data_IF_620905817619
#
_entry.id   IF_620905817619
#
_cell.length_a   1.000
_cell.length_b   1.000
_cell.length_c   1.000
_cell.angle_alpha   90.00
_cell.angle_beta   90.00
_cell.angle_gamma   90.00
#
_symmetry.space_group_name_H-M   'P 1'
#
loop_
_entity.id
_entity.type
_entity.pdbx_description
1 polymer ?
#
# COMPACT_ATOMS: atom_id res chain seq x y z
N UNK A 1 4.41 -24.80 -3.11
CA UNK A 1 5.30 -23.81 -3.41
C UNK A 1 5.22 -22.89 -2.02
N UNK A 2 4.41 -22.51 -1.40
CA UNK A 2 4.33 -21.90 0.20
C UNK A 2 5.36 -22.37 1.26
N UNK A 3 5.11 -23.67 1.27
CA UNK A 3 6.18 -24.53 2.23
C UNK A 3 7.50 -24.34 2.05
N UNK A 4 7.76 -24.74 0.81
CA UNK A 4 9.03 -24.95 0.15
C UNK A 4 9.85 -23.31 0.29
N UNK A 5 8.86 -22.62 -0.13
CA UNK A 5 9.75 -21.12 0.02
C UNK A 5 10.16 -20.36 1.60
N UNK A 6 9.24 -20.96 2.24
CA UNK A 6 8.49 -20.46 3.82
C UNK A 6 9.64 -21.39 4.61
N UNK A 7 10.16 -22.19 4.21
CA UNK A 7 11.52 -23.29 4.58
C UNK A 7 12.59 -22.57 4.40
N UNK A 8 12.73 -22.24 2.95
CA UNK A 8 14.15 -21.37 2.31
C UNK A 8 14.25 -20.33 3.31
N UNK A 9 13.13 -19.70 3.50
CA UNK A 9 13.42 -18.14 3.81
C UNK A 9 13.35 -17.85 5.50
N UNK A 10 13.23 -18.54 6.26
CA UNK A 10 13.14 -19.11 7.75
C UNK A 10 14.21 -18.22 8.55
N UNK A 11 15.73 -18.99 8.06
CA UNK A 11 16.75 -18.75 8.35
C UNK A 11 17.87 -17.90 7.85
N UNK A 12 18.75 -17.50 9.00
CA UNK A 12 20.02 -16.72 8.01
C UNK A 12 21.07 -17.50 6.96
N UNK A 13 19.93 -18.94 6.79
CA UNK A 13 21.33 -19.55 5.21
C UNK A 13 20.92 -18.81 4.28
N UNK A 14 19.88 -18.15 3.75
CA UNK A 14 19.02 -17.69 2.49
C UNK A 14 18.52 -16.37 2.70
N UNK A 15 18.28 -16.03 4.18
CA UNK A 15 17.91 -14.47 4.67
C UNK A 15 16.41 -15.01 5.47
N UNK A 16 15.69 -14.32 5.94
CA UNK A 16 14.63 -14.38 6.60
C UNK A 16 13.29 -13.35 5.77
N UNK A 17 12.10 -13.88 5.48
CA UNK A 17 11.20 -13.25 5.00
C UNK A 17 10.40 -13.02 6.03
N UNK A 18 9.76 -12.46 6.78
CA UNK A 18 8.81 -12.05 7.30
C UNK A 18 7.71 -11.86 6.82
N UNK A 19 7.44 -10.98 6.09
CA UNK A 19 6.59 -10.14 5.66
C UNK A 19 5.68 -10.79 3.79
N UNK A 20 4.88 -11.36 3.89
CA UNK A 20 4.23 -12.49 2.80
C UNK A 20 2.89 -11.85 2.34
N UNK A 21 3.13 -11.06 0.84
CA UNK A 21 2.12 -10.44 0.10
C UNK A 21 1.27 -11.83 -0.81
N UNK A 22 0.30 -12.00 -0.64
CA UNK A 22 0.03 -12.99 -1.59
C UNK A 22 -1.33 -12.57 -2.55
N UNK A 23 -0.59 -12.67 -3.75
CA UNK A 23 -1.07 -11.80 -5.31
C UNK A 23 -0.59 -10.40 -5.25
N UNK A 24 -1.15 -9.33 -6.42
CA UNK A 24 -1.26 -8.35 -6.37
C UNK A 24 -2.35 -7.67 -7.05
N UNK A 25 -2.60 -6.88 -6.28
CA UNK A 25 -3.74 -5.98 -6.79
C UNK A 25 -5.07 -6.75 -7.44
N UNK A 26 -5.27 -7.78 -6.00
CA UNK A 26 -6.17 -8.99 -6.80
C UNK A 26 -7.36 -8.64 -6.91
N UNK A 27 -8.00 -6.70 -6.64
CA UNK A 27 -9.28 -6.76 -6.98
C UNK A 27 -9.45 -6.55 -8.81
N UNK A 28 -8.13 -5.97 -9.13
CA UNK A 28 -7.90 -5.54 -10.61
C UNK A 28 -7.76 -6.97 -11.45
N UNK A 29 -8.22 -7.69 -11.74
CA UNK A 29 -8.82 -9.34 -11.91
C UNK A 29 -8.21 -9.61 -13.36
N UNK A 30 -8.60 -8.78 -14.00
CA UNK A 30 -8.27 -8.74 -15.70
C UNK A 30 -7.01 -8.58 -15.46
N UNK A 31 -6.35 -7.37 -14.90
CA UNK A 31 -4.60 -7.16 -15.04
C UNK A 31 -3.44 -7.98 -14.60
N UNK A 32 -4.44 -7.97 -13.36
CA UNK A 32 -3.03 -8.76 -12.06
C UNK A 32 -3.00 -10.50 -12.12
N UNK A 33 -4.54 -10.67 -12.46
CA UNK A 33 -4.95 -11.81 -11.80
C UNK A 33 -5.02 -13.13 -12.88
N UNK A 34 -5.38 -12.55 -14.46
CA UNK A 34 -5.70 -13.26 -15.32
C UNK A 34 -6.77 -14.42 -15.26
N UNK A 35 -7.69 -13.96 -14.56
CA UNK A 35 -8.88 -15.03 -14.22
C UNK A 35 -9.49 -14.41 -15.40
N UNK A 36 -10.79 -15.37 -15.45
CA UNK A 36 -12.05 -14.68 -16.28
C UNK A 36 -13.30 -14.42 -15.17
N UNK A 37 -14.01 -13.12 -15.99
CA UNK A 37 -15.14 -13.02 -15.02
C UNK A 37 -15.72 -14.63 -14.06
N UNK A 38 -16.36 -14.00 -13.02
CA UNK A 38 -17.08 -14.72 -12.05
C UNK A 38 -17.34 -13.50 -11.44
N UNK A 39 -18.90 -13.55 -10.52
CA UNK A 39 -19.11 -12.84 -9.51
C UNK A 39 -18.33 -12.83 -8.37
N UNK A 40 -18.36 -11.90 -7.60
CA UNK A 40 -17.29 -11.38 -6.54
C UNK A 40 -17.48 -12.38 -5.30
N UNK A 41 -18.60 -13.00 -4.62
CA UNK A 41 -18.53 -13.97 -3.57
C UNK A 41 -17.85 -15.33 -4.11
N UNK A 42 -17.61 -15.86 -5.55
CA UNK A 42 -17.05 -17.08 -5.84
C UNK A 42 -15.56 -16.60 -6.01
N UNK A 43 -15.01 -15.15 -6.67
CA UNK A 43 -14.22 -14.71 -6.39
C UNK A 43 -13.26 -14.80 -5.39
N UNK A 44 -13.98 -14.19 -4.11
CA UNK A 44 -13.39 -13.89 -2.77
C UNK A 44 -12.96 -15.39 -2.22
N UNK A 45 -14.23 -16.44 -2.51
CA UNK A 45 -13.82 -17.62 -1.84
C UNK A 45 -12.19 -17.98 -1.94
N UNK A 46 -12.47 -18.16 -3.68
CA UNK A 46 -11.19 -18.94 -4.35
C UNK A 46 -10.10 -18.51 -3.75
N UNK A 47 -10.07 -16.74 -3.80
CA UNK A 47 -8.78 -16.08 -2.87
C UNK A 47 -8.87 -16.47 -1.79
N UNK A 48 -9.67 -16.39 -0.54
CA UNK A 48 -9.69 -16.69 0.63
C UNK A 48 -8.96 -18.05 0.70
N UNK A 49 -9.21 -19.35 -0.24
CA UNK A 49 -8.42 -20.20 -0.10
C UNK A 49 -7.42 -20.61 -0.29
N UNK A 50 -6.67 -19.67 -1.08
CA UNK A 50 -5.29 -19.80 -1.92
C UNK A 50 -4.51 -18.90 -0.75
N UNK A 51 -4.63 -17.65 -0.30
CA UNK A 51 -4.64 -17.00 0.68
C UNK A 51 -4.15 -18.18 2.65
N UNK A 52 -5.61 -18.60 2.89
CA UNK A 52 -4.93 -19.99 3.53
C UNK A 52 -4.10 -21.24 3.42
N UNK A 53 -4.43 -21.59 2.17
CA UNK A 53 -3.23 -22.70 1.69
C UNK A 53 -1.62 -21.76 2.19
N UNK A 54 -1.38 -21.08 1.54
CA UNK A 54 -0.23 -20.03 1.97
C UNK A 54 -0.56 -19.65 3.32
N UNK A 55 -0.93 -19.09 3.75
CA UNK A 55 -1.15 -18.78 5.60
C UNK A 55 -0.62 -20.23 6.01
N UNK A 56 -1.36 -21.55 5.76
CA UNK A 56 -0.63 -22.37 6.64
C UNK A 56 0.20 -22.92 6.32
N UNK A 57 0.88 -23.31 5.28
CA UNK A 57 2.05 -23.54 4.24
C UNK A 57 3.24 -22.54 5.29
N UNK A 58 3.38 -21.48 5.19
CA UNK A 58 4.12 -20.13 5.70
C UNK A 58 4.24 -20.45 7.16
N UNK A 59 3.32 -20.52 8.19
CA UNK A 59 3.35 -20.50 9.42
C UNK A 59 3.91 -21.97 9.88
N UNK A 60 3.57 -22.87 9.13
CA UNK A 60 4.17 -24.25 9.79
C UNK A 60 5.67 -24.15 9.50
N UNK A 61 6.25 -23.14 9.14
CA UNK A 61 7.82 -22.96 9.52
C UNK A 61 8.16 -21.75 9.81
N UNK A 62 7.13 -20.88 9.95
CA UNK A 62 7.98 -19.19 10.60
C UNK A 62 6.49 -18.82 11.18
N UNK A 63 6.20 -19.41 12.45
CA UNK A 63 5.20 -18.99 13.48
C UNK A 63 5.09 -17.37 13.43
N UNK A 64 6.17 -16.31 13.08
CA UNK A 64 5.99 -15.34 13.68
C UNK A 64 5.69 -14.15 12.30
N UNK A 65 6.05 -15.27 10.96
CA UNK A 65 5.44 -14.35 9.29
C UNK A 65 4.36 -14.09 9.63
N UNK A 66 4.04 -12.60 8.77
CA UNK A 66 2.49 -11.92 8.56
C UNK A 66 2.64 -12.37 7.43
N UNK A 67 1.26 -12.38 7.22
CA UNK A 67 0.65 -12.75 5.43
C UNK A 67 -0.32 -11.50 4.82
N UNK A 68 0.07 -11.10 4.05
CA UNK A 68 -0.99 -9.91 3.61
C UNK A 68 -1.81 -10.55 2.31
N UNK A 69 -3.13 -9.85 2.44
CA UNK A 69 -3.58 -9.55 0.99
C UNK A 69 -3.55 -8.56 -0.23
N UNK A 70 -3.13 -8.39 -1.11
CA UNK A 70 -3.37 -7.21 -1.57
C UNK A 70 -4.17 -6.53 -2.45
N UNK A 71 -4.58 -5.30 -2.50
CA UNK A 71 -5.44 -4.52 -3.34
C UNK A 71 -4.86 -2.97 -3.76
N UNK A 72 -5.42 -2.82 -4.49
CA UNK A 72 -5.34 -1.19 -5.27
C UNK A 72 -6.03 0.04 -4.31
N UNK A 73 -5.91 1.01 -4.80
CA UNK A 73 -6.76 2.32 -4.21
C UNK A 73 -8.00 2.24 -4.42
N UNK A 74 -8.53 1.87 -5.67
CA UNK A 74 -9.77 1.63 -5.77
C UNK A 74 -10.76 0.99 -4.82
N UNK A 75 -11.46 1.97 -4.05
CA UNK A 75 -12.06 1.77 -2.71
C UNK A 75 -13.52 1.49 -2.69
N UNK A 76 -14.51 2.83 -3.72
CA UNK A 76 -15.24 2.81 -3.86
C UNK A 76 -15.64 2.34 -5.28
N UNK A 77 -14.86 2.45 -5.97
CA UNK A 77 -15.03 2.38 -7.63
C UNK A 77 -14.45 1.29 -8.06
N UNK A 78 -14.72 1.18 -8.98
CA UNK A 78 -14.16 -0.02 -10.52
C UNK A 78 -14.29 0.26 -11.79
N UNK A 79 -12.98 0.39 -12.42
CA UNK A 79 -12.92 0.76 -13.57
C UNK A 79 -14.02 0.09 -14.86
N UNK A 80 -14.14 -1.06 -14.25
CA UNK A 80 -15.17 -2.02 -15.30
C UNK A 80 -15.57 -3.09 -14.57
N UNK A 81 -16.58 -3.36 -14.54
CA UNK A 81 -17.32 -4.26 -14.09
C UNK A 81 -16.78 -6.20 -14.39
N UNK A 82 -16.29 -5.94 -15.82
CA UNK A 82 -16.12 -6.84 -16.10
C UNK A 82 -14.80 -7.37 -16.20
N UNK A 83 -14.01 -6.34 -15.29
CA UNK A 83 -11.85 -6.48 -15.21
C UNK A 83 -11.74 -6.70 -13.68
N UNK A 84 -12.46 -5.59 -12.82
CA UNK A 84 -12.38 -5.26 -11.58
C UNK A 84 -13.24 -5.58 -10.62
N UNK A 85 -13.31 -5.57 -8.82
CA UNK A 85 -14.35 -5.50 -8.45
C UNK A 85 -13.58 -4.11 -7.59
N UNK A 86 -14.38 -3.44 -6.55
CA UNK A 86 -14.27 -2.25 -6.08
C UNK A 86 -13.51 -2.91 -4.82
N UNK A 87 -12.42 -2.01 -4.36
CA UNK A 87 -11.61 -2.90 -3.16
C UNK A 87 -11.81 -3.39 -1.79
N UNK A 88 -12.82 -1.97 -1.78
CA UNK A 88 -14.18 -2.40 0.03
C UNK A 88 -14.33 -3.81 -0.29
N UNK A 89 -15.91 -3.43 -1.42
CA UNK A 89 -16.72 -5.00 -1.80
C UNK A 89 -15.98 -6.25 -1.58
N UNK A 90 -14.47 -5.89 -2.67
CA UNK A 90 -13.32 -7.54 -1.85
C UNK A 90 -13.18 -8.18 -1.06
N UNK A 91 -13.01 -6.54 -0.03
CA UNK A 91 -12.51 -6.92 1.54
C UNK A 91 -13.03 -7.39 2.37
N UNK A 92 -14.22 -7.15 2.18
CA UNK A 92 -15.88 -7.17 3.00
C UNK A 92 -16.27 -8.83 2.80
N UNK A 93 -16.29 -9.37 1.20
CA UNK A 93 -16.50 -10.74 1.08
C UNK A 93 -15.31 -11.52 1.35
N UNK A 94 -14.20 -11.21 0.84
CA UNK A 94 -13.09 -11.57 1.57
C UNK A 94 -12.85 -12.27 2.96
N UNK A 95 -13.47 -11.03 3.71
CA UNK A 95 -13.25 -11.22 5.44
C UNK A 95 -14.47 -12.68 6.11
N UNK A 96 -15.57 -11.53 4.95
CA UNK A 96 -17.02 -13.09 5.56
C UNK A 96 -16.23 -14.26 5.13
N UNK A 97 -16.11 -14.63 4.05
CA UNK A 97 -15.37 -15.90 3.70
C UNK A 97 -13.81 -16.89 4.84
N UNK A 98 -13.46 -16.15 4.88
CA UNK A 98 -11.87 -16.23 5.93
C UNK A 98 -12.85 -16.56 7.26
N UNK A 99 -13.93 -16.13 7.82
CA UNK A 99 -14.29 -16.17 9.09
C UNK A 99 -15.47 -17.49 9.15
N UNK A 100 -15.86 -17.12 8.01
CA UNK A 100 -16.36 -18.62 7.91
C UNK A 100 -15.95 -19.96 7.94
N UNK A 101 -14.97 -20.01 7.15
CA UNK A 101 -13.70 -21.79 7.54
C UNK A 101 -13.01 -21.04 8.98
N UNK A 102 -13.07 -20.46 9.19
CA UNK A 102 -12.45 -20.08 10.98
C UNK A 102 -11.50 -18.81 10.33
N UNK A 103 -11.41 -17.78 11.32
CA UNK A 103 -10.47 -16.76 11.40
C UNK A 103 -8.86 -17.05 11.49
N UNK A 104 -8.27 -15.52 10.91
CA UNK A 104 -6.94 -16.11 11.20
C UNK A 104 -6.39 -14.86 11.23
N UNK A 105 -5.01 -14.75 11.28
CA UNK A 105 -4.31 -13.11 11.66
C UNK A 105 -3.96 -12.74 10.07
N UNK A 106 -4.40 -12.17 9.11
CA UNK A 106 -4.01 -11.77 7.63
C UNK A 106 -4.00 -9.71 7.96
N UNK A 107 -3.47 -9.47 6.84
CA UNK A 107 -2.97 -8.06 6.89
C UNK A 107 -3.04 -7.23 5.89
N UNK A 108 -3.43 -6.37 5.12
CA UNK A 108 -3.79 -5.56 4.16
C UNK A 108 -2.44 -4.97 3.66
N UNK A 109 -1.98 -5.59 2.63
CA UNK A 109 -1.12 -4.94 1.40
C UNK A 109 -1.92 -3.74 0.42
N UNK A 110 -1.69 -2.45 0.59
CA UNK A 110 -2.64 -1.66 -0.06
C UNK A 110 -1.71 -0.68 -0.31
N UNK A 111 -1.87 -0.59 -1.88
CA UNK A 111 -1.56 0.49 -2.83
C UNK A 111 -1.53 2.23 -3.15
N UNK A 112 -1.05 2.81 -2.06
CA UNK A 112 -2.01 4.25 -2.07
C UNK A 112 -1.62 5.67 -2.95
N UNK A 113 -1.44 4.79 -4.19
CA UNK A 113 -0.99 6.30 -5.11
C UNK A 113 -1.70 7.56 -5.25
N UNK A 114 -1.11 8.56 -5.84
CA UNK A 114 -2.00 9.66 -5.45
C UNK A 114 -2.90 9.83 -6.91
N UNK A 115 -3.68 10.71 -7.25
CA UNK A 115 -4.52 10.63 -8.13
C UNK A 115 -4.68 12.17 -9.06
N UNK A 116 -3.91 12.39 -10.15
CA UNK A 116 -3.60 10.72 -11.27
C UNK A 116 -2.31 10.81 -10.11
N UNK A 117 -2.05 9.68 -10.87
CA UNK A 117 -0.82 8.74 -10.63
C UNK A 117 0.33 10.21 -10.80
N UNK A 118 0.49 10.24 -11.72
CA UNK A 118 1.23 11.37 -12.46
C UNK A 118 1.55 12.97 -12.03
N UNK A 119 0.46 13.03 -11.09
CA UNK A 119 0.28 14.57 -10.33
C UNK A 119 1.37 13.92 -8.54
N UNK A 120 2.87 14.07 -8.36
CA UNK A 120 2.86 13.82 -6.93
C UNK A 120 2.45 14.51 -6.10
N UNK A 121 2.21 15.80 -6.12
CA UNK A 121 1.99 16.56 -4.74
C UNK A 121 0.29 16.17 -4.85
N UNK A 122 0.03 14.74 -3.56
CA UNK A 122 -1.32 14.21 -3.40
C UNK A 122 -2.47 14.65 -1.99
N UNK A 123 -1.39 15.75 -1.84
CA UNK A 123 -2.27 16.97 -0.68
C UNK A 123 -3.37 17.62 -1.38
N UNK A 124 -2.76 18.12 -3.00
CA UNK A 124 -3.74 19.04 -3.92
C UNK A 124 -4.74 18.39 -4.25
N UNK A 125 -6.01 18.41 -4.07
CA UNK A 125 -7.53 18.08 -3.79
C UNK A 125 -8.26 18.61 -4.89
N UNK A 126 -7.25 19.54 -5.86
CA UNK A 126 -8.02 19.97 -6.72
C UNK A 126 -8.58 19.41 -8.10
N UNK A 127 -9.54 20.00 -8.84
CA UNK A 127 -10.02 18.94 -9.85
C UNK A 127 -10.69 17.87 -9.44
N UNK A 128 -10.81 16.40 -10.41
CA UNK A 128 -11.13 15.18 -10.24
C UNK A 128 -10.31 14.11 -8.73
N UNK A 129 -9.17 15.26 -8.13
CA UNK A 129 -8.91 14.07 -6.92
C UNK A 129 -9.74 14.86 -5.55
N UNK A 130 -10.58 15.88 -5.80
CA UNK A 130 -11.29 16.60 -4.67
C UNK A 130 -12.52 15.94 -4.79
N UNK A 131 -12.89 15.21 -5.75
CA UNK A 131 -14.13 14.45 -6.45
C UNK A 131 -14.32 12.72 -5.59
N UNK A 132 -12.67 11.99 -5.87
CA UNK A 132 -12.76 11.01 -5.71
C UNK A 132 -11.45 10.19 -4.61
N UNK A 133 -11.02 11.15 -3.76
CA UNK A 133 -10.41 11.29 -2.26
C UNK A 133 -10.96 12.16 -1.53
N UNK A 134 -11.97 11.50 -0.72
CA UNK A 134 -12.57 12.26 0.49
C UNK A 134 -12.23 11.69 1.72
N UNK A 135 -12.29 12.08 3.05
CA UNK A 135 -11.95 11.88 4.29
C UNK A 135 -13.24 10.64 5.12
N UNK A 136 -13.60 9.93 3.81
CA UNK A 136 -14.55 9.18 4.74
C UNK A 136 -15.09 7.78 3.96
N UNK A 137 -15.63 6.97 4.59
CA UNK A 137 -15.58 5.29 3.81
C UNK A 137 -16.34 5.55 2.68
N UNK A 138 -17.22 6.74 2.26
CA UNK A 138 -17.51 6.60 1.06
C UNK A 138 -16.63 7.43 -0.21
N UNK A 139 -15.33 7.15 0.28
CA UNK A 139 -14.31 7.55 -0.76
C UNK A 139 -14.30 6.89 -1.93
N UNK A 140 -14.77 7.22 -3.09
CA UNK A 140 -13.92 6.29 -4.36
C UNK A 140 -12.63 5.68 -4.51
N UNK A 141 -11.72 6.65 -3.90
CA UNK A 141 -10.46 6.21 -3.81
C UNK A 141 -9.89 6.71 -2.47
N UNK A 142 -8.48 5.11 -1.86
CA UNK A 142 -8.12 5.84 -1.11
C UNK A 142 -6.55 5.57 -1.32
N UNK A 143 -5.83 6.97 -0.90
CA UNK A 143 -4.45 7.36 -1.59
C UNK A 143 -3.69 7.10 -0.10
N UNK A 144 -2.60 7.73 0.07
CA UNK A 144 -1.72 8.29 1.09
C UNK A 144 -2.26 9.11 1.88
N UNK A 145 -3.00 10.31 1.23
CA UNK A 145 -3.70 11.60 1.62
C UNK A 145 -4.74 11.13 2.79
N UNK A 146 -5.54 9.83 2.53
CA UNK A 146 -6.99 9.86 3.36
C UNK A 146 -7.00 8.12 3.85
N UNK A 147 -5.30 7.79 4.12
CA UNK A 147 -5.14 6.57 4.04
C UNK A 147 -5.86 5.90 5.41
N UNK A 148 -6.47 7.21 6.42
CA UNK A 148 -7.02 6.58 7.96
C UNK A 148 -8.13 6.21 7.50
N UNK A 149 -9.03 6.05 5.98
CA UNK A 149 -10.39 5.74 5.75
C UNK A 149 -10.16 4.19 6.12
N UNK A 150 -8.98 3.27 5.56
CA UNK A 150 -9.00 1.97 5.56
C UNK A 150 -8.39 1.38 7.21
N UNK A 151 -7.49 2.37 7.69
CA UNK A 151 -7.00 2.32 9.13
C UNK A 151 -8.65 2.12 9.91
N UNK A 152 -9.46 2.96 9.78
CA UNK A 152 -10.53 3.34 10.44
C UNK A 152 -11.29 2.31 10.45
N UNK A 153 -11.53 2.02 9.13
CA UNK A 153 -11.95 0.42 8.53
C UNK A 153 -11.62 -0.66 9.20
N UNK A 154 -10.36 -0.99 9.30
CA UNK A 154 -10.25 -2.39 9.96
C UNK A 154 -10.42 -2.50 11.56
N UNK A 155 -10.59 -1.17 12.06
CA UNK A 155 -10.92 -1.47 13.60
C UNK A 155 -12.59 -1.88 14.13
N UNK A 156 -13.67 -1.96 12.99
CA UNK A 156 -14.64 -2.42 12.91
C UNK A 156 -14.75 -3.92 13.36
N UNK A 157 -15.60 -4.36 14.60
CA UNK A 157 -15.16 -5.39 15.22
C UNK A 157 -15.26 -7.03 14.11
N UNK A 158 -16.34 -6.52 12.94
CA UNK A 158 -16.22 -7.97 12.03
C UNK A 158 -14.44 -7.86 11.06
N UNK A 159 -13.98 -7.34 11.16
CA UNK A 159 -12.34 -6.92 11.00
C UNK A 159 -11.30 -7.29 12.27
N UNK A 160 -11.54 -7.57 13.08
CA UNK A 160 -10.49 -7.77 14.20
C UNK A 160 -9.90 -9.42 14.49
N UNK A 161 -8.74 -9.31 14.05
CA UNK A 161 -7.95 -10.49 13.86
C UNK A 161 -8.86 -11.41 15.45
N UNK A 162 -8.12 -12.96 15.32
CA UNK A 162 -8.87 -13.75 16.27
C UNK A 162 -7.91 -13.73 17.70
N UNK A 163 -7.07 -12.65 17.84
CA UNK A 163 -6.89 -12.23 19.20
C UNK A 163 -7.51 -11.19 19.48
N UNK A 164 -8.08 -10.18 18.87
CA UNK A 164 -9.23 -8.74 19.34
C UNK A 164 -8.41 -7.63 18.45
N UNK A 165 -6.76 -7.78 17.88
CA UNK A 165 -6.40 -7.00 17.84
C UNK A 165 -6.38 -6.54 16.35
N UNK A 166 -6.50 -5.07 16.13
CA UNK A 166 -6.74 -4.38 14.30
C UNK A 166 -5.47 -5.11 13.62
N UNK A 167 -6.12 -5.50 12.35
CA UNK A 167 -5.21 -6.00 11.16
C UNK A 167 -4.32 -4.85 10.91
N UNK A 168 -3.17 -5.18 10.73
CA UNK A 168 -1.88 -3.95 10.38
C UNK A 168 -2.14 -4.19 8.37
N UNK A 169 -1.87 -2.93 8.06
CA UNK A 169 -1.70 -2.08 6.86
C UNK A 169 -0.22 -2.33 6.57
N UNK A 170 0.11 -2.74 5.42
CA UNK A 170 1.35 -2.51 4.64
C UNK A 170 1.16 -1.66 3.34
N UNK A 171 1.99 -0.23 3.23
CA UNK A 171 1.90 0.28 2.14
C UNK A 171 2.94 -0.41 1.10
N UNK A 172 2.65 -1.49 0.65
CA UNK A 172 3.17 -2.30 0.18
C UNK A 172 3.77 -1.83 -1.31
N UNK A 173 3.27 -0.74 -1.84
CA UNK A 173 3.10 -0.41 -3.24
C UNK A 173 3.10 1.10 -3.45
N UNK A 174 4.18 2.20 -3.58
CA UNK A 174 3.47 3.84 -3.68
C UNK A 174 4.53 4.37 -4.32
N UNK A 175 4.61 5.39 -5.09
CA UNK A 175 5.64 6.12 -5.70
C UNK A 175 5.09 7.95 -6.10
N UNK A 176 6.12 8.37 -5.94
CA UNK A 176 6.33 9.60 -6.87
C UNK A 176 6.41 10.10 -8.24
N UNK A 177 6.02 10.81 -8.82
CA UNK A 177 6.96 11.09 -9.81
C UNK A 177 7.93 12.79 -9.62
N UNK A 178 8.94 12.15 -10.68
CA UNK A 178 9.95 13.71 -10.70
C UNK A 178 9.60 14.32 -12.03
N UNK A 179 8.40 14.07 -12.88
CA UNK A 179 8.44 14.78 -13.83
C UNK A 179 8.09 16.45 -13.36
N UNK A 180 8.00 16.72 -12.57
CA UNK A 180 7.46 18.22 -11.71
C UNK A 180 8.77 18.40 -10.99
N UNK A 181 9.56 17.91 -10.52
CA UNK A 181 10.76 18.19 -10.40
C UNK A 181 11.16 17.24 -9.21
N UNK A 182 12.28 16.84 -9.31
CA UNK A 182 12.87 16.21 -8.30
C UNK A 182 12.31 16.39 -6.58
N UNK A 183 12.61 17.71 -6.28
CA UNK A 183 12.22 18.50 -4.97
C UNK A 183 11.05 18.03 -4.79
N UNK A 184 10.37 18.78 -5.80
CA UNK A 184 8.38 17.94 -5.48
C UNK A 184 8.41 16.92 -5.29
N UNK A 185 9.15 15.65 -6.16
CA UNK A 185 9.13 14.01 -5.62
C UNK A 185 9.67 13.92 -4.59
N UNK A 186 10.55 14.09 -3.59
CA UNK A 186 11.31 14.19 -2.37
C UNK A 186 10.26 15.14 -1.34
N UNK A 187 9.65 15.93 -1.69
CA UNK A 187 9.08 16.46 -0.96
C UNK A 187 7.40 15.65 -0.58
N UNK A 188 6.89 15.30 -1.71
CA UNK A 188 5.68 13.97 -1.71
C UNK A 188 6.05 12.69 -0.81
N UNK A 189 7.47 12.38 -0.71
CA UNK A 189 7.96 10.91 -0.54
C UNK A 189 8.01 11.44 1.55
N UNK A 190 8.51 12.80 1.93
CA UNK A 190 8.40 13.15 3.03
C UNK A 190 7.02 13.17 3.94
N UNK A 191 6.74 13.64 3.07
CA UNK A 191 4.92 13.45 4.02
C UNK A 191 4.21 12.37 3.80
N UNK A 192 4.35 11.72 2.82
CA UNK A 192 3.82 10.62 2.73
C UNK A 192 4.45 9.57 4.09
N UNK A 193 5.45 9.41 4.10
CA UNK A 193 6.65 9.23 5.20
C UNK A 193 5.90 9.31 6.44
N UNK A 194 5.48 10.67 7.03
CA UNK A 194 5.63 11.07 7.91
C UNK A 194 3.98 10.68 8.02
N UNK A 195 2.92 10.53 7.36
CA UNK A 195 1.90 10.49 7.45
C UNK A 195 1.76 8.51 8.01
N UNK A 196 2.66 7.69 7.26
CA UNK A 196 2.72 6.51 7.88
C UNK A 196 3.25 6.18 9.13
N UNK A 197 4.33 6.87 9.21
CA UNK A 197 5.11 6.87 10.63
C UNK A 197 4.09 7.15 11.72
N UNK A 198 3.28 7.92 11.41
CA UNK A 198 2.32 8.49 12.84
C UNK A 198 1.22 7.81 12.70
N UNK A 199 0.63 6.50 11.91
CA UNK A 199 -0.31 6.19 11.88
C UNK A 199 -0.02 4.37 12.58
N UNK A 200 -0.45 4.16 13.75
CA UNK A 200 -0.22 2.73 14.09
C UNK A 200 -0.53 1.80 13.67
N UNK A 201 -1.34 1.37 12.95
CA UNK A 201 -1.89 0.10 12.03
C UNK A 201 -1.04 -0.03 10.97
N UNK A 202 -0.46 1.05 10.22
CA UNK A 202 0.77 0.96 9.13
C UNK A 202 1.94 0.11 9.55
N UNK A 203 2.54 -1.19 9.06
CA UNK A 203 3.24 -1.49 9.81
C UNK A 203 4.73 -1.61 9.25
N UNK A 204 4.47 -0.76 7.48
CA UNK A 204 5.66 -0.31 6.77
C UNK A 204 5.10 0.43 4.95
N UNK A 205 6.14 0.81 4.50
CA UNK A 205 5.79 1.70 3.42
C UNK A 205 7.13 1.35 2.60
N UNK A 206 6.58 0.99 1.15
CA UNK A 206 7.79 0.44 0.93
C UNK A 206 7.33 1.34 -0.99
N UNK A 207 8.66 2.12 -1.01
CA UNK A 207 8.58 2.99 -2.27
C UNK A 207 8.80 2.24 -3.52
N UNK A 208 8.05 2.06 -4.61
CA UNK A 208 8.17 1.81 -5.95
C UNK A 208 9.23 3.50 -6.68
N UNK A 209 10.05 3.11 -7.11
CA UNK A 209 10.98 1.62 -7.13
C UNK A 209 12.27 2.74 -7.17
N UNK A 210 13.53 1.18 -6.48
CA UNK A 210 14.83 2.43 -6.95
C UNK A 210 15.34 2.80 -8.19
N UNK A 211 15.14 2.15 -9.41
CA UNK A 211 15.66 2.98 -11.02
C UNK A 211 14.43 3.24 -11.59
N UNK A 212 14.14 4.25 -12.04
CA UNK A 212 13.20 4.71 -13.46
C UNK A 212 12.95 3.51 -14.32
N UNK A 213 12.32 3.04 -14.39
CA UNK A 213 11.53 2.20 -15.35
C UNK A 213 11.39 3.07 -16.92
N UNK A 214 11.46 2.79 -18.63
CA UNK A 214 11.80 3.28 -19.28
C UNK A 214 10.00 3.04 -19.94
N UNK A 215 9.32 2.42 -19.62
CA UNK A 215 7.85 2.01 -20.22
C UNK A 215 6.99 3.26 -19.11
N UNK A 216 7.22 3.40 -17.79
CA UNK A 216 6.72 3.81 -17.03
C UNK A 216 7.16 5.16 -17.04
N UNK A 217 8.19 5.89 -17.34
CA UNK A 217 8.65 7.55 -17.60
C UNK A 217 7.90 7.88 -18.78
N UNK A 218 7.48 6.92 -19.76
CA UNK A 218 7.04 7.11 -21.25
C UNK A 218 5.44 7.81 -20.61
N UNK A 219 5.18 7.22 -19.52
CA UNK A 219 3.78 7.33 -18.95
C UNK A 219 3.59 8.65 -18.23
N UNK A 220 4.71 9.44 -18.27
CA UNK A 220 4.90 10.50 -16.80
C UNK A 220 5.34 9.68 -15.30
N UNK A 221 5.60 8.58 -15.34
CA UNK A 221 5.83 7.98 -13.90
C UNK A 221 7.54 7.84 -13.87
N UNK A 222 8.33 8.66 -13.28
CA UNK A 222 9.69 8.76 -13.24
C UNK A 222 9.53 8.63 -11.55
N UNK A 223 9.63 7.10 -11.19
CA UNK A 223 9.00 7.10 -9.91
C UNK A 223 10.40 6.77 -9.29
N UNK A 224 11.77 6.74 -9.70
CA UNK A 224 13.09 6.07 -9.33
C UNK A 224 13.36 6.98 -8.54
N UNK A 225 14.26 6.54 -7.33
CA UNK A 225 15.33 7.23 -6.38
C UNK A 225 16.40 7.57 -7.41
N UNK A 226 16.48 6.72 -8.07
CA UNK A 226 17.60 6.99 -9.53
C UNK A 226 17.12 7.24 -10.58
N UNK A 227 17.84 7.57 -11.79
CA UNK A 227 17.53 7.67 -13.24
C UNK A 227 17.84 5.99 -13.64
N UNK A 228 17.93 5.72 -14.99
CA UNK A 228 17.96 4.55 -15.71
C UNK A 228 19.22 4.72 -15.45
N UNK A 229 20.41 5.27 -15.80
CA UNK A 229 21.95 5.64 -15.97
C UNK A 229 22.30 5.09 -14.54
N UNK A 230 21.82 5.62 -13.10
CA UNK A 230 22.28 5.19 -12.08
C UNK A 230 22.55 6.36 -11.32
N UNK A 231 22.12 7.46 -12.07
CA UNK A 231 22.76 8.73 -11.07
C UNK A 231 21.29 9.11 -10.25
N UNK A 232 21.58 9.01 -8.52
CA UNK A 232 21.01 8.94 -8.20
C UNK A 232 19.62 10.64 -8.00
N UNK A 233 18.56 11.13 -7.63
CA UNK A 233 17.73 12.13 -7.73
C UNK A 233 17.83 12.36 -6.22
N UNK A 234 17.44 13.78 -6.10
CA UNK A 234 17.01 14.46 -4.79
C UNK A 234 16.62 13.43 -3.76
N UNK A 235 15.38 12.88 -4.20
CA UNK A 235 14.57 12.18 -3.30
C UNK A 235 15.40 10.68 -2.40
N UNK A 236 17.04 10.67 -3.13
CA UNK A 236 17.55 9.12 -2.64
C UNK A 236 17.84 9.86 -1.24
N UNK A 237 18.32 11.41 -0.93
CA UNK A 237 19.26 11.43 0.45
C UNK A 237 17.18 11.59 1.31
N UNK A 238 16.94 11.90 0.98
CA UNK A 238 15.50 12.45 1.62
C UNK A 238 15.35 10.69 2.23
N UNK A 239 15.54 9.43 1.36
CA UNK A 239 14.71 8.56 1.56
C UNK A 239 15.78 7.79 2.42
N UNK A 240 17.18 7.93 2.07
CA UNK A 240 17.93 7.40 3.09
C UNK A 240 17.92 8.11 4.58
N UNK A 241 17.90 9.00 4.89
CA UNK A 241 18.02 10.11 6.11
C UNK A 241 16.58 10.18 6.85
N UNK A 242 15.50 9.81 6.17
CA UNK A 242 14.33 10.47 6.78
C UNK A 242 14.07 9.50 8.04
N UNK A 243 14.54 8.73 8.39
CA UNK A 243 13.82 7.81 9.67
C UNK A 243 15.49 7.30 10.64
N UNK A 244 16.22 8.43 10.20
CA UNK A 244 17.41 8.67 11.07
C UNK A 244 17.27 9.92 11.77
N UNK A 245 18.60 10.32 13.06
CA UNK A 245 18.64 11.40 13.45
C UNK A 245 19.15 12.78 12.98
N UNK A 246 19.31 12.26 11.41
CA UNK A 246 19.50 13.51 10.15
C UNK A 246 18.18 13.95 9.52
N UNK A 247 17.30 12.93 10.20
CA UNK A 247 16.07 13.71 9.31
C UNK A 247 15.57 14.91 8.52
N UNK A 248 15.68 15.65 9.90
CA UNK A 248 15.20 17.27 9.43
C UNK A 248 15.70 18.03 8.72
N UNK A 249 16.99 17.79 8.28
CA UNK A 249 18.26 18.37 7.56
C UNK A 249 17.97 17.67 5.98
N UNK A 250 16.95 16.80 6.10
CA UNK A 250 17.09 16.07 4.37
C UNK A 250 15.06 15.73 4.36
N UNK A 251 14.42 16.86 5.24
CA UNK A 251 13.17 16.79 4.96
C UNK A 251 12.48 18.33 5.10
N UNK A 252 12.89 19.25 5.88
CA UNK A 252 12.64 20.87 6.32
C UNK A 252 11.98 21.24 4.84
N UNK A 253 12.68 21.22 4.09
CA UNK A 253 12.73 21.82 2.88
C UNK A 253 10.97 21.52 2.17
N UNK A 254 10.83 20.19 1.93
CA UNK A 254 9.49 19.80 2.63
C UNK A 254 8.29 20.81 2.91
N UNK A 255 8.61 21.11 4.01
CA UNK A 255 7.29 22.26 4.72
C UNK A 255 7.13 23.07 3.62
N UNK A 256 8.00 23.91 2.75
CA UNK A 256 7.58 24.83 2.08
C UNK A 256 6.72 24.80 0.74
N UNK A 257 6.78 23.14 0.57
CA UNK A 257 6.09 22.74 -0.96
C UNK A 257 4.14 22.63 -0.15
N UNK A 258 4.67 22.57 1.17
CA UNK A 258 3.13 21.75 1.88
C UNK A 258 2.94 23.15 2.12
N UNK A 259 3.64 24.51 2.61
CA UNK A 259 2.79 25.60 2.93
C UNK A 259 2.87 25.70 4.65
N UNK A 260 3.43 24.89 4.97
CA UNK A 260 3.76 24.68 6.95
C UNK A 260 4.97 25.07 7.33
N UNK A 261 4.28 25.37 8.73
CA UNK A 261 5.49 25.82 9.66
C UNK A 261 6.36 24.57 10.06
N UNK A 262 5.22 23.12 10.67
CA UNK A 262 5.78 22.52 11.71
C UNK A 262 4.93 21.04 10.80
N UNK A 263 5.58 19.83 11.03
CA UNK A 263 4.47 18.46 10.47
C UNK A 263 3.56 18.35 11.18
N UNK A 264 3.53 18.61 12.48
CA UNK A 264 2.21 18.44 13.08
C UNK A 264 0.84 19.31 12.32
N UNK A 265 1.27 20.26 11.91
CA UNK A 265 -0.02 21.08 11.39
C UNK A 265 -0.88 19.98 10.09
N UNK A 266 -0.14 19.21 9.54
CA UNK A 266 -0.70 18.42 8.56
C UNK A 266 -0.31 16.59 8.99
N UNK A 267 -0.37 16.33 10.02
CA UNK A 267 -0.03 14.80 10.46
C UNK A 267 -0.87 14.77 12.01
N UNK A 268 -1.90 13.75 11.63
CA UNK A 268 -2.46 13.58 12.88
C UNK A 268 -1.76 12.13 13.52
N UNK A 269 -1.44 12.00 14.73
CA UNK A 269 -1.31 10.92 15.54
C UNK A 269 -2.23 10.09 15.60
N UNK A 270 -2.55 8.50 14.96
CA UNK A 270 -3.45 7.89 15.04
C UNK A 270 -2.93 6.46 16.22
#
# INVERSE_FOLDING_TARGET
IAAFLAERYRDNTHGIVMNWIIGNEVNVRSTWNYMKYIDIVPYAREYAQAVRLFYNGIKSHNANAKIYISLDQQWNRNLSSNSSYDSKDLLDVFNECVKAEGNFDWGLAHHPYSVPMTWPKFWDLSGEAGELVLETEDTSMVTIYNIDVITSYLQKQEFLMPDGEVRPVLLSEMGFTSTYGEDVQAAAFAYAYYIAENNQFIDAMILSRETDAAEEVAQGLALGLSYQNGRRKYIYDTFKYIDTGEADAYTEFARNYLGIQSWDQVITKR
#
